data_IF_632903743483
#
_entry.id   IF_632903743483
#
_cell.length_a   1.000
_cell.length_b   1.000
_cell.length_c   1.000
_cell.angle_alpha   90.00
_cell.angle_beta   90.00
_cell.angle_gamma   90.00
#
_symmetry.space_group_name_H-M   'P 1'
#
loop_
_entity.id
_entity.type
_entity.pdbx_description
1 polymer ?
#
# COMPACT_ATOMS: atom_id res chain seq x y z
N UNK A 1 17.16 -54.81 54.44
CA UNK A 1 17.70 -53.31 54.73
C UNK A 1 18.13 -52.25 53.40
N UNK A 2 17.26 -52.13 52.96
CA UNK A 2 16.66 -50.44 52.74
C UNK A 2 18.09 -50.03 52.43
N UNK A 3 18.19 -48.89 51.39
CA UNK A 3 17.04 -48.21 50.54
C UNK A 3 17.90 -48.04 49.05
N UNK A 4 17.19 -48.45 47.83
CA UNK A 4 16.25 -47.47 47.08
C UNK A 4 17.21 -46.12 47.44
N UNK A 5 17.69 -45.42 46.18
CA UNK A 5 17.96 -44.01 46.56
C UNK A 5 17.94 -43.52 44.53
N UNK A 6 16.92 -43.16 44.48
CA UNK A 6 16.46 -42.20 43.01
C UNK A 6 17.63 -41.30 43.09
N UNK A 7 18.11 -41.09 41.33
CA UNK A 7 18.64 -39.99 41.00
C UNK A 7 17.42 -39.30 39.91
N UNK A 8 16.77 -38.85 40.41
CA UNK A 8 15.65 -38.10 39.22
C UNK A 8 16.89 -37.40 37.85
N UNK A 9 16.66 -37.51 36.80
CA UNK A 9 17.37 -36.00 36.15
C UNK A 9 16.46 -34.71 36.50
N UNK A 10 17.56 -34.31 36.95
CA UNK A 10 17.12 -32.42 36.99
C UNK A 10 16.60 -32.01 35.82
N UNK A 11 15.74 -31.41 35.75
CA UNK A 11 15.53 -30.70 34.75
C UNK A 11 16.28 -28.95 35.02
N UNK A 12 17.40 -28.75 34.24
CA UNK A 12 17.66 -27.99 34.12
C UNK A 12 16.65 -26.37 34.57
N UNK A 13 16.38 -26.21 35.90
CA UNK A 13 15.75 -24.87 35.99
C UNK A 13 16.25 -23.72 35.46
N UNK A 14 15.96 -23.70 33.92
CA UNK A 14 15.77 -22.19 33.43
C UNK A 14 14.63 -21.73 34.52
N UNK A 15 14.91 -20.51 35.85
CA UNK A 15 14.53 -19.77 36.43
C UNK A 15 13.18 -19.03 35.79
N UNK A 16 12.33 -19.14 36.37
CA UNK A 16 10.96 -18.91 35.78
C UNK A 16 10.60 -17.29 36.09
N UNK A 17 11.88 -16.33 35.59
CA UNK A 17 11.68 -15.64 35.04
C UNK A 17 10.84 -15.04 33.55
N UNK A 18 9.97 -14.68 33.74
CA UNK A 18 9.05 -14.27 32.48
C UNK A 18 10.08 -14.00 31.15
N UNK A 19 10.61 -14.31 30.34
CA UNK A 19 11.66 -14.35 29.61
C UNK A 19 10.49 -13.72 28.09
N UNK A 20 10.79 -12.41 28.40
CA UNK A 20 10.21 -11.65 27.25
C UNK A 20 11.56 -11.29 25.97
N UNK A 21 11.76 -12.28 24.98
CA UNK A 21 12.52 -11.98 24.22
C UNK A 21 11.63 -11.69 22.71
N UNK A 22 11.76 -11.43 21.74
CA UNK A 22 11.06 -11.81 20.59
C UNK A 22 11.67 -12.18 19.60
N UNK A 23 10.96 -13.52 19.39
CA UNK A 23 11.30 -14.22 18.14
C UNK A 23 10.82 -13.72 16.89
N UNK A 24 10.31 -13.08 16.48
CA UNK A 24 8.91 -12.60 15.35
C UNK A 24 9.29 -11.50 15.10
N UNK A 25 10.91 -11.43 14.74
CA UNK A 25 11.83 -9.85 14.10
C UNK A 25 11.52 -9.94 12.42
N UNK A 26 10.74 -10.56 12.30
CA UNK A 26 10.23 -10.13 10.62
C UNK A 26 9.21 -9.17 11.03
N UNK A 27 8.97 -8.23 9.62
CA UNK A 27 8.00 -7.44 9.49
C UNK A 27 7.10 -6.99 8.29
N UNK A 28 6.08 -7.68 8.30
CA UNK A 28 5.49 -7.35 6.99
C UNK A 28 4.63 -5.83 7.22
N UNK A 29 4.18 -5.40 7.68
CA UNK A 29 3.76 -4.27 8.11
C UNK A 29 4.20 -3.28 7.12
N UNK A 30 5.76 -3.29 6.64
CA UNK A 30 6.06 -2.32 5.51
C UNK A 30 5.20 -1.97 4.30
N UNK A 31 6.29 -2.07 2.93
CA UNK A 31 5.45 -1.79 1.99
C UNK A 31 4.76 -2.77 1.44
N UNK A 32 4.63 -3.87 1.78
CA UNK A 32 3.63 -4.44 1.30
C UNK A 32 2.47 -4.45 0.98
N UNK A 33 1.81 -3.34 2.08
CA UNK A 33 0.64 -2.53 1.82
C UNK A 33 -0.09 -1.76 0.89
N UNK A 34 1.00 -0.85 0.12
CA UNK A 34 0.57 -0.04 -0.48
C UNK A 34 1.43 -0.50 -2.45
N UNK A 35 1.22 -1.48 -2.62
CA UNK A 35 2.37 -2.44 -3.53
C UNK A 35 3.73 -1.41 -4.03
N UNK A 36 3.76 -0.57 -3.13
CA UNK A 36 5.27 0.32 -3.78
C UNK A 36 6.60 -0.27 -3.51
N UNK A 37 6.72 -0.99 -2.38
CA UNK A 37 8.05 -1.39 -2.43
C UNK A 37 8.20 -3.22 -2.37
N UNK A 38 9.30 -3.59 -1.20
CA UNK A 38 9.41 -5.30 -0.79
C UNK A 38 8.97 -5.36 0.09
N UNK A 39 9.29 -6.94 0.94
CA UNK A 39 8.71 -7.69 1.42
C UNK A 39 8.76 -7.01 3.05
N UNK A 40 9.16 -6.74 3.12
CA UNK A 40 9.41 -5.81 4.83
C UNK A 40 9.82 -4.48 4.78
N UNK A 41 10.60 -4.27 3.72
CA UNK A 41 11.44 -2.72 3.92
C UNK A 41 10.36 -2.02 3.97
N UNK A 42 10.56 -0.64 3.71
CA UNK A 42 9.50 0.91 3.84
C UNK A 42 9.93 1.46 2.66
N UNK A 43 9.50 1.28 1.50
CA UNK A 43 9.42 2.05 0.09
C UNK A 43 8.99 3.30 0.58
N UNK A 44 9.54 4.76 -0.05
CA UNK A 44 9.24 5.75 0.54
C UNK A 44 7.83 6.50 -0.08
N UNK A 45 8.23 6.32 -1.14
CA UNK A 45 6.39 6.78 -2.15
C UNK A 45 5.52 6.06 -1.80
N UNK A 46 4.68 7.12 -1.41
CA UNK A 46 3.27 7.12 -0.79
C UNK A 46 2.42 6.73 -2.38
N UNK A 47 1.54 5.64 -2.92
CA UNK A 47 1.03 5.31 -4.24
C UNK A 47 -0.10 6.25 -4.65
N UNK A 48 -1.11 6.64 -3.34
CA UNK A 48 -2.16 7.35 -3.05
C UNK A 48 -3.01 8.37 -2.59
N UNK A 49 -3.28 9.47 -2.83
CA UNK A 49 -4.00 10.69 -2.52
C UNK A 49 -5.09 9.90 -1.29
N UNK A 50 -5.01 10.09 0.04
CA UNK A 50 -6.59 10.00 0.46
C UNK A 50 -6.88 8.53 0.53
N UNK A 51 -6.23 7.45 0.53
CA UNK A 51 -7.35 6.07 0.41
C UNK A 51 -6.81 5.56 1.55
N UNK A 52 -7.58 4.71 2.00
CA UNK A 52 -7.70 3.27 3.05
C UNK A 52 -7.15 2.01 2.41
N UNK A 53 -6.74 1.50 3.41
CA UNK A 53 -5.85 0.45 2.99
C UNK A 53 -5.92 -1.04 4.45
N UNK A 54 -5.97 -2.00 4.14
CA UNK A 54 -5.81 -3.00 5.15
C UNK A 54 -5.26 -4.46 4.22
N UNK A 55 -5.06 -5.35 5.15
CA UNK A 55 -4.38 -6.12 4.75
C UNK A 55 -4.10 -7.46 6.06
N UNK A 56 -4.36 -8.57 5.44
CA UNK A 56 -3.76 -9.48 6.27
C UNK A 56 -2.78 -10.66 6.27
N UNK A 57 -1.84 -10.75 6.48
CA UNK A 57 -0.05 -11.74 6.69
C UNK A 57 -0.35 -13.04 7.20
N UNK A 58 0.61 -13.85 6.75
CA UNK A 58 0.85 -15.18 7.33
C UNK A 58 2.14 -15.52 7.13
N UNK A 59 2.80 -15.48 8.48
CA UNK A 59 4.27 -16.37 8.30
C UNK A 59 4.14 -17.42 9.27
N UNK A 60 5.27 -18.51 8.74
CA UNK A 60 5.63 -19.25 9.42
C UNK A 60 6.83 -19.81 9.48
N UNK A 61 7.32 -19.37 10.90
CA UNK A 61 8.65 -19.54 11.02
C UNK A 61 9.43 -21.10 11.82
N UNK A 62 10.57 -21.82 11.03
CA UNK A 62 11.02 -22.80 11.68
C UNK A 62 12.12 -22.09 12.75
N UNK A 63 12.43 -22.59 13.88
CA UNK A 63 13.40 -22.50 14.85
C UNK A 63 13.73 -21.16 14.95
N UNK A 64 12.95 -19.80 14.86
CA UNK A 64 13.15 -18.94 15.09
C UNK A 64 13.92 -18.17 16.46
N UNK A 65 14.01 -19.11 17.40
CA UNK A 65 14.76 -18.86 18.53
C UNK A 65 15.68 -19.88 19.04
N UNK A 66 16.74 -19.48 18.78
CA UNK A 66 17.76 -20.60 19.07
C UNK A 66 18.58 -19.95 20.69
N UNK A 67 18.37 -20.30 21.63
CA UNK A 67 19.29 -20.50 22.70
C UNK A 67 20.85 -20.62 22.67
N UNK A 68 21.88 -20.34 22.75
CA UNK A 68 23.48 -20.96 23.24
C UNK A 68 23.67 -21.19 24.71
N UNK A 69 23.81 -22.30 25.01
CA UNK A 69 24.53 -22.95 26.56
C UNK A 69 25.92 -22.57 26.47
N UNK A 70 26.40 -22.30 27.90
CA UNK A 70 27.55 -21.88 28.38
C UNK A 70 28.72 -22.86 27.58
N UNK A 71 28.48 -24.11 27.49
CA UNK A 71 29.17 -25.20 26.72
C UNK A 71 29.01 -25.07 25.10
N UNK A 72 29.00 -24.16 24.37
CA UNK A 72 28.69 -23.92 23.22
C UNK A 72 27.26 -24.92 22.59
N UNK A 73 26.82 -25.38 23.19
CA UNK A 73 25.36 -26.32 22.72
C UNK A 73 24.40 -25.53 22.10
N UNK A 74 23.34 -25.37 21.55
CA UNK A 74 22.34 -24.92 20.72
C UNK A 74 21.10 -25.55 21.57
N UNK A 75 20.33 -24.98 22.23
CA UNK A 75 19.03 -25.21 22.30
C UNK A 75 17.76 -24.89 21.79
N UNK A 76 17.36 -25.40 20.92
CA UNK A 76 15.72 -24.80 20.50
C UNK A 76 14.62 -24.13 21.58
N UNK A 77 14.33 -22.78 21.67
CA UNK A 77 13.30 -22.41 22.91
C UNK A 77 12.17 -22.01 21.64
N UNK A 78 12.21 -22.18 20.61
CA UNK A 78 10.69 -21.92 20.04
C UNK A 78 11.30 -22.82 18.52
N UNK A 79 10.62 -23.66 18.50
CA UNK A 79 10.60 -24.97 17.68
C UNK A 79 9.62 -24.20 16.11
N UNK A 80 8.53 -23.77 16.47
CA UNK A 80 7.73 -23.36 15.34
C UNK A 80 6.96 -22.25 15.86
N UNK A 81 6.85 -20.97 14.91
CA UNK A 81 5.97 -19.88 15.24
C UNK A 81 5.13 -19.38 14.11
N UNK A 82 3.96 -19.75 14.03
CA UNK A 82 2.56 -18.92 12.96
C UNK A 82 2.51 -17.73 13.89
N UNK A 83 2.63 -16.96 13.10
CA UNK A 83 1.76 -15.20 12.73
C UNK A 83 0.86 -15.02 12.02
N UNK A 84 -0.34 -14.49 12.40
CA UNK A 84 -1.65 -14.15 11.65
C UNK A 84 -1.65 -12.15 12.46
N UNK A 85 -1.07 -11.49 11.24
CA UNK A 85 -1.09 -9.97 11.12
C UNK A 85 -2.91 -9.37 10.68
N UNK A 86 -2.75 -8.79 11.33
CA UNK A 86 -4.10 -7.71 10.58
C UNK A 86 -3.41 -6.40 10.82
N UNK A 87 -3.55 -5.70 9.57
CA UNK A 87 -2.60 -4.44 9.00
C UNK A 87 -3.94 -3.39 8.12
N UNK A 88 -3.53 -2.15 8.51
CA UNK A 88 -4.15 -1.29 7.80
C UNK A 88 -4.00 0.08 8.36
N UNK A 89 -4.79 1.19 7.49
CA UNK A 89 -4.11 2.50 7.39
C UNK A 89 -4.23 3.63 6.49
N UNK A 90 -4.27 4.88 6.21
CA UNK A 90 -4.53 5.56 5.73
C UNK A 90 -3.39 6.53 5.32
N UNK A 91 -3.72 6.99 4.00
CA UNK A 91 -2.70 8.04 3.20
C UNK A 91 -3.42 8.74 3.30
N UNK A 92 -2.34 10.28 4.04
CA UNK A 92 -3.11 11.37 4.43
C UNK A 92 -2.79 12.56 3.12
N UNK A 93 -3.24 11.90 1.88
CA UNK A 93 -2.65 13.16 0.37
C UNK A 93 -1.12 13.26 0.14
N UNK A 94 -0.47 11.90 0.32
CA UNK A 94 1.07 11.83 0.10
C UNK A 94 1.92 12.65 1.18
N UNK A 95 0.97 13.64 2.25
CA UNK A 95 1.65 13.76 3.32
C UNK A 95 2.90 13.00 4.04
N UNK A 96 1.99 11.73 4.46
CA UNK A 96 2.32 10.84 5.59
C UNK A 96 1.34 9.50 5.35
N UNK A 97 1.72 8.30 5.52
CA UNK A 97 0.91 7.10 5.51
C UNK A 97 0.72 6.67 7.42
N UNK A 98 0.01 6.35 7.82
CA UNK A 98 -0.35 5.84 9.19
C UNK A 98 -1.17 4.53 9.22
N UNK A 99 0.00 3.60 9.97
CA UNK A 99 -0.31 2.18 9.90
C UNK A 99 -0.73 2.08 11.28
N UNK A 100 -1.34 0.62 11.08
CA UNK A 100 -1.82 0.16 12.75
C UNK A 100 -1.51 -1.63 12.35
N UNK A 101 -0.78 -2.26 13.07
CA UNK A 101 -0.08 -3.75 12.95
C UNK A 101 -0.63 -4.27 14.43
N UNK A 102 -1.61 -5.33 14.11
CA UNK A 102 -2.39 -6.19 14.89
C UNK A 102 -1.49 -7.71 14.72
N UNK A 103 -0.69 -8.17 15.78
CA UNK A 103 0.40 -9.24 15.56
C UNK A 103 -0.59 -10.26 16.49
N UNK A 104 -0.77 -11.36 15.68
CA UNK A 104 -1.38 -12.61 16.66
C UNK A 104 -0.74 -13.95 16.38
N UNK A 105 -0.40 -14.69 17.15
CA UNK A 105 0.06 -16.56 17.08
C UNK A 105 -0.70 -17.51 17.24
N UNK A 106 -1.35 -17.93 16.61
CA UNK A 106 -1.96 -18.66 16.60
C UNK A 106 -1.64 -20.16 17.33
N UNK A 107 -0.23 -20.43 16.55
CA UNK A 107 0.26 -21.27 17.45
C UNK A 107 2.18 -21.13 17.87
N UNK A 108 2.43 -20.70 18.82
CA UNK A 108 3.82 -20.61 18.68
C UNK A 108 4.13 -21.69 19.91
N UNK A 109 5.23 -22.64 19.13
CA UNK A 109 5.81 -24.09 19.87
C UNK A 109 7.11 -24.19 21.15
N UNK A 110 6.64 -23.66 21.69
CA UNK A 110 7.75 -22.79 23.26
C UNK A 110 8.02 -24.17 23.91
N UNK A 111 9.42 -25.02 24.01
CA UNK A 111 9.94 -26.31 24.29
C UNK A 111 8.66 -27.45 24.42
N UNK A 112 8.24 -27.42 23.35
CA UNK A 112 7.54 -28.67 22.97
C UNK A 112 5.58 -28.52 23.45
N UNK A 113 5.57 -27.25 23.76
CA UNK A 113 4.31 -26.99 24.18
C UNK A 113 3.69 -26.14 23.19
N UNK A 114 2.91 -26.27 22.52
CA UNK A 114 1.92 -24.94 21.53
C UNK A 114 1.23 -23.97 22.38
N UNK A 115 0.97 -22.76 22.70
CA UNK A 115 -0.03 -21.65 22.88
C UNK A 115 -0.36 -21.14 21.82
N UNK A 116 -1.38 -20.15 22.25
CA UNK A 116 -1.80 -18.85 21.22
C UNK A 116 -1.07 -18.00 22.19
N UNK A 117 -0.50 -16.55 20.96
CA UNK A 117 -0.27 -15.69 21.96
C UNK A 117 -0.83 -14.19 21.58
N UNK A 118 -0.77 -13.05 22.05
CA UNK A 118 -0.54 -11.57 21.37
C UNK A 118 0.80 -11.12 21.07
N UNK A 119 0.94 -10.22 20.00
CA UNK A 119 1.65 -9.28 20.34
C UNK A 119 1.73 -8.19 20.48
N UNK A 120 2.80 -7.39 20.17
CA UNK A 120 2.90 -6.00 20.86
C UNK A 120 2.49 -5.56 19.97
N UNK A 121 1.43 -4.33 19.71
CA UNK A 121 0.52 -3.54 18.77
C UNK A 121 1.20 -2.87 18.44
N UNK A 122 1.33 -2.68 16.84
CA UNK A 122 2.35 -1.58 16.43
C UNK A 122 1.70 -0.35 15.96
N UNK A 123 2.40 1.00 15.84
CA UNK A 123 1.59 2.36 15.63
C UNK A 123 3.23 2.71 14.70
N UNK A 124 2.65 2.86 13.37
CA UNK A 124 3.72 2.87 12.10
C UNK A 124 2.98 4.21 11.66
N UNK A 125 4.18 5.42 11.39
CA UNK A 125 3.43 6.56 10.12
C UNK A 125 4.90 6.47 9.05
N UNK A 126 4.74 6.28 8.11
CA UNK A 126 5.49 6.53 6.93
C UNK A 126 5.30 8.15 6.42
N UNK A 127 6.57 8.88 6.53
CA UNK A 127 6.94 10.14 6.61
C UNK A 127 7.64 10.83 4.99
N UNK A 128 7.03 10.78 4.02
CA UNK A 128 8.07 11.11 2.41
C UNK A 128 8.72 12.43 3.29
N UNK A 129 10.21 12.35 2.54
CA UNK A 129 10.73 13.71 2.57
C UNK A 129 10.82 14.36 1.63
N UNK A 130 11.33 13.57 0.50
CA UNK A 130 11.71 13.71 -0.86
C UNK A 130 10.84 12.82 -1.97
N UNK A 131 10.15 12.96 -2.75
CA UNK A 131 9.84 12.09 -3.55
C UNK A 131 10.23 13.20 -4.77
N UNK A 132 10.45 12.59 -5.87
CA UNK A 132 11.11 12.90 -6.90
C UNK A 132 10.76 11.82 -8.45
N UNK A 133 10.02 12.51 -9.51
CA UNK A 133 9.61 11.47 -10.52
C UNK A 133 8.48 11.17 -10.26
N UNK A 134 8.36 10.38 -11.16
CA UNK A 134 7.22 9.37 -11.44
C UNK A 134 7.57 7.79 -10.57
N UNK A 135 7.18 7.75 -9.46
CA UNK A 135 7.51 6.24 -8.80
C UNK A 135 6.93 5.19 -9.58
N UNK A 136 5.84 5.40 -10.29
CA UNK A 136 5.36 3.88 -11.17
C UNK A 136 6.29 3.68 -12.17
N UNK A 137 7.43 4.23 -12.95
CA UNK A 137 7.98 4.13 -13.66
C UNK A 137 9.51 4.60 -13.75
N UNK A 138 9.79 5.99 -13.39
CA UNK A 138 10.84 6.72 -12.92
C UNK A 138 10.95 7.26 -11.72
N UNK A 139 11.54 7.41 -10.80
CA UNK A 139 11.19 7.82 -9.15
C UNK A 139 12.33 7.19 -8.41
N UNK A 140 12.43 8.86 -7.04
CA UNK A 140 13.36 7.61 -6.24
C UNK A 140 12.59 8.66 -5.09
N UNK A 141 12.47 8.35 -4.23
CA UNK A 141 12.09 8.74 -2.96
C UNK A 141 13.19 8.68 -1.81
N UNK A 142 12.79 9.27 -0.86
CA UNK A 142 13.15 9.35 0.76
C UNK A 142 12.12 9.32 1.67
N UNK A 143 12.51 8.52 2.80
CA UNK A 143 11.46 8.92 3.91
C UNK A 143 11.79 8.44 5.25
N UNK A 144 11.08 8.46 6.26
CA UNK A 144 11.53 8.37 7.51
C UNK A 144 9.91 7.41 8.56
N UNK A 145 10.17 6.32 8.99
CA UNK A 145 9.31 5.64 9.70
C UNK A 145 9.28 5.42 10.92
N UNK A 146 9.00 6.38 11.73
CA UNK A 146 8.54 6.33 12.91
C UNK A 146 7.60 5.29 13.22
N UNK A 147 8.00 4.30 14.46
CA UNK A 147 7.08 3.31 14.71
C UNK A 147 7.07 3.22 16.10
N UNK A 148 5.36 2.95 16.96
CA UNK A 148 5.50 2.82 18.30
C UNK A 148 5.38 1.31 18.73
N UNK A 149 5.58 0.85 19.85
CA UNK A 149 5.06 -0.64 20.13
C UNK A 149 4.45 -0.59 21.16
N UNK A 150 3.41 -0.81 21.71
CA UNK A 150 2.90 -0.83 22.92
C UNK A 150 3.26 -2.67 23.33
N UNK A 151 3.56 -2.88 24.85
CA UNK A 151 3.18 -3.60 25.73
C UNK A 151 2.40 -4.56 25.45
N UNK A 152 1.43 -5.28 24.65
CA UNK A 152 0.18 -5.83 24.67
C UNK A 152 0.24 -7.27 24.56
N UNK A 153 1.34 -7.62 24.37
CA UNK A 153 2.33 -9.18 24.08
C UNK A 153 2.17 -10.06 25.63
N UNK A 154 1.85 -11.19 24.77
CA UNK A 154 1.87 -12.42 25.60
C UNK A 154 3.40 -12.74 26.36
N UNK A 155 3.54 -12.49 27.95
CA UNK A 155 5.23 -12.29 28.27
C UNK A 155 5.62 -13.47 27.89
N UNK A 156 5.04 -14.96 28.10
CA UNK A 156 5.63 -16.35 28.28
C UNK A 156 5.86 -17.00 26.89
N UNK A 157 5.71 -15.77 25.59
CA UNK A 157 5.45 -16.63 24.53
C UNK A 157 6.57 -16.53 23.77
N UNK A 158 7.71 -15.73 24.07
CA UNK A 158 8.78 -15.51 23.01
C UNK A 158 8.02 -14.08 22.14
N UNK A 159 7.19 -13.65 22.20
CA UNK A 159 6.99 -12.87 20.92
C UNK A 159 6.70 -11.02 21.04
N UNK A 160 8.06 -10.49 22.05
CA UNK A 160 7.96 -9.44 22.63
C UNK A 160 9.19 -9.46 23.47
N UNK A 161 9.70 -8.01 23.61
CA UNK A 161 10.76 -7.92 24.71
C UNK A 161 10.36 -7.40 25.90
N UNK A 162 9.08 -7.57 25.95
CA UNK A 162 8.30 -6.69 26.86
C UNK A 162 8.07 -5.02 26.90
N UNK A 163 7.32 -4.59 27.68
CA UNK A 163 7.18 -2.67 28.09
C UNK A 163 7.19 -2.02 26.57
N UNK A 164 7.56 -0.94 26.38
CA UNK A 164 7.43 -0.03 25.56
C UNK A 164 8.40 0.31 24.23
N UNK A 165 8.61 -0.15 23.32
CA UNK A 165 9.76 -0.14 22.41
C UNK A 165 8.87 0.77 21.35
N UNK A 166 9.66 1.02 20.44
CA UNK A 166 9.69 2.02 19.39
C UNK A 166 11.27 1.93 17.98
N UNK A 167 11.01 2.90 17.52
CA UNK A 167 11.93 2.77 16.73
C UNK A 167 11.75 3.73 15.35
N UNK A 168 12.82 4.47 14.68
CA UNK A 168 12.55 5.17 13.49
C UNK A 168 13.39 4.28 12.08
N UNK A 169 13.15 4.24 11.74
CA UNK A 169 13.86 3.86 9.85
C UNK A 169 14.27 4.86 9.10
N UNK A 170 15.24 5.02 8.01
CA UNK A 170 14.98 6.36 7.39
C UNK A 170 15.02 4.85 5.93
N UNK A 171 14.25 4.85 4.75
CA UNK A 171 14.51 4.59 3.80
C UNK A 171 14.55 5.44 2.07
N UNK A 172 14.88 4.94 1.54
CA UNK A 172 15.36 5.62 0.50
C UNK A 172 15.45 4.36 -1.26
N UNK A 173 14.17 4.37 -1.78
CA UNK A 173 13.39 3.59 -2.79
C UNK A 173 13.53 4.38 -3.67
N UNK A 174 13.36 3.26 -5.04
CA UNK A 174 12.77 3.96 -6.20
C UNK A 174 12.32 2.88 -7.45
N UNK A 175 12.12 3.39 -8.33
CA UNK A 175 11.50 2.90 -9.64
C UNK A 175 11.99 2.94 -10.67
N UNK A 176 13.06 1.89 -11.64
CA UNK A 176 13.55 2.19 -12.77
C UNK A 176 13.12 1.10 -14.06
N UNK A 177 11.99 1.20 -14.82
CA UNK A 177 11.31 0.88 -15.54
C UNK A 177 10.50 -0.70 -14.54
N UNK A 178 11.27 -1.77 -15.51
CA UNK A 178 10.72 -2.74 -14.62
C UNK A 178 11.58 -3.05 -13.58
N UNK A 179 12.55 -2.50 -12.82
CA UNK A 179 13.12 -2.34 -11.63
C UNK A 179 12.50 -1.56 -10.69
N UNK A 180 12.32 -2.18 -9.38
CA UNK A 180 12.21 -1.64 -7.86
C UNK A 180 13.16 -1.80 -6.95
N UNK A 181 13.66 -0.72 -6.19
CA UNK A 181 14.62 -1.09 -5.09
C UNK A 181 14.39 -0.26 -4.05
N UNK A 182 14.97 -0.55 -3.20
CA UNK A 182 15.02 0.44 -1.39
C UNK A 182 16.07 -0.42 -0.80
N UNK A 183 16.48 0.77 -0.09
CA UNK A 183 17.38 0.51 1.13
C UNK A 183 17.13 1.31 2.25
N UNK A 184 16.84 0.57 3.29
CA UNK A 184 17.02 1.31 4.61
C UNK A 184 17.43 1.04 5.81
N UNK A 185 17.71 1.84 6.79
CA UNK A 185 18.48 1.56 8.00
C UNK A 185 17.71 2.43 8.95
N UNK A 186 17.91 1.62 10.01
CA UNK A 186 17.38 2.12 11.78
C UNK A 186 17.20 1.52 12.26
N UNK A 187 16.64 1.71 13.81
CA UNK A 187 16.81 1.78 15.24
C UNK A 187 15.32 1.21 15.51
N UNK A 188 15.24 0.10 16.30
CA UNK A 188 14.73 -0.32 17.07
C UNK A 188 15.14 -0.54 18.78
N UNK A 189 14.55 0.21 19.23
CA UNK A 189 14.52 0.84 21.12
C UNK A 189 13.60 0.32 21.67
N UNK A 190 14.31 -0.35 22.86
CA UNK A 190 13.35 -1.20 23.94
C UNK A 190 13.88 -2.15 24.88
N UNK A 191 13.23 -2.30 25.76
CA UNK A 191 13.76 -2.81 26.83
C UNK A 191 15.04 -4.10 26.95
N UNK A 192 15.77 -4.41 27.59
CA UNK A 192 16.52 -5.85 27.81
C UNK A 192 16.05 -6.76 28.35
N UNK A 193 16.39 -7.71 27.23
CA UNK A 193 16.08 -8.97 28.05
C UNK A 193 16.89 -9.81 27.38
N UNK A 194 17.08 -11.21 28.54
CA UNK A 194 17.99 -12.04 28.47
C UNK A 194 17.44 -13.63 28.14
N UNK A 195 18.15 -14.28 27.70
CA UNK A 195 17.77 -16.07 27.10
C UNK A 195 19.41 -16.44 27.95
N UNK A 196 19.26 -17.47 28.61
CA UNK A 196 20.72 -17.68 28.95
C UNK A 196 21.73 -16.83 28.88
N UNK A 197 23.11 -16.96 28.30
CA UNK A 197 23.53 -15.46 28.35
C UNK A 197 23.64 -14.65 27.74
N UNK A 198 22.59 -14.82 26.38
CA UNK A 198 22.61 -13.87 25.23
C UNK A 198 21.34 -12.76 25.59
N UNK A 199 21.94 -11.42 26.16
CA UNK A 199 21.05 -10.07 26.45
C UNK A 199 21.06 -9.52 25.22
N UNK A 200 19.62 -9.00 24.69
CA UNK A 200 19.23 -8.32 23.57
C UNK A 200 18.72 -6.82 23.83
N UNK A 201 17.85 -6.56 23.13
CA UNK A 201 17.46 -5.52 23.40
C UNK A 201 17.73 -4.04 22.52
N UNK A 202 17.59 -3.08 22.74
CA UNK A 202 18.08 -1.86 21.27
C UNK A 202 18.92 -2.35 19.90
N UNK A 203 18.02 -2.24 19.05
CA UNK A 203 19.10 -2.82 18.13
C UNK A 203 18.86 -2.15 16.68
N UNK A 204 19.97 -1.94 15.66
CA UNK A 204 20.06 -1.64 14.37
C UNK A 204 19.48 -2.34 13.28
N UNK A 205 18.75 -1.96 12.48
CA UNK A 205 18.46 -3.19 11.37
C UNK A 205 18.77 -2.07 10.53
N UNK A 206 19.35 -3.12 9.09
CA UNK A 206 19.35 -2.68 8.00
C UNK A 206 18.55 -3.55 6.78
N UNK A 207 18.46 -2.84 5.76
CA UNK A 207 18.27 -4.23 4.75
C UNK A 207 18.37 -3.66 3.51
N UNK A 208 18.25 -4.20 2.23
CA UNK A 208 17.89 -4.04 0.82
C UNK A 208 16.78 -4.93 0.10
N UNK A 209 16.07 -4.27 -0.74
CA UNK A 209 15.61 -5.75 -1.60
C UNK A 209 15.63 -5.10 -2.78
N UNK A 210 15.61 -5.33 -3.99
CA UNK A 210 14.89 -5.57 -5.13
C UNK A 210 14.08 -6.17 -5.75
N UNK A 211 13.08 -5.61 -6.65
CA UNK A 211 12.19 -6.28 -7.38
C UNK A 211 12.10 -6.36 -8.84
N UNK A 212 11.67 -6.94 -9.46
CA UNK A 212 11.12 -7.20 -10.84
C UNK A 212 9.48 -7.40 -11.59
N UNK A 213 9.39 -5.99 -12.62
CA UNK A 213 7.92 -6.45 -12.91
C UNK A 213 8.13 -7.78 -14.29
N UNK A 214 7.73 -8.86 -14.00
CA UNK A 214 7.46 -9.99 -15.03
C UNK A 214 6.38 -9.97 -15.91
N UNK A 215 5.16 -9.39 -15.58
CA UNK A 215 3.91 -8.87 -16.05
C UNK A 215 3.35 -7.43 -15.31
N UNK A 216 2.20 -7.11 -15.99
CA UNK A 216 1.92 -6.10 -15.44
C UNK A 216 1.58 -5.89 -13.89
N UNK A 217 0.73 -7.19 -14.14
CA UNK A 217 0.56 -7.68 -12.67
C UNK A 217 1.00 -7.89 -11.40
N UNK A 218 2.03 -8.75 -12.22
CA UNK A 218 3.41 -9.49 -10.86
C UNK A 218 4.70 -8.85 -11.27
N UNK A 219 5.25 -8.42 -9.71
CA UNK A 219 6.53 -8.43 -9.39
C UNK A 219 7.50 -9.52 -8.87
N UNK A 220 8.45 -10.67 -9.09
CA UNK A 220 9.53 -11.12 -8.46
C UNK A 220 10.32 -10.32 -8.11
N UNK A 221 10.96 -10.36 -6.64
CA UNK A 221 11.80 -9.85 -6.08
C UNK A 221 12.74 -10.66 -4.58
N UNK A 222 13.57 -10.07 -4.51
CA UNK A 222 14.79 -10.47 -3.35
C UNK A 222 14.95 -9.79 -2.30
N UNK A 223 15.02 -9.97 -1.32
CA UNK A 223 15.16 -9.27 -0.06
C UNK A 223 16.57 -9.70 1.30
N UNK A 224 17.05 -8.52 1.23
CA UNK A 224 18.23 -8.97 2.57
C UNK A 224 18.29 -8.49 3.61
N UNK A 225 18.33 -8.81 4.88
CA UNK A 225 17.55 -8.22 6.31
C UNK A 225 18.97 -8.61 7.08
N UNK A 226 19.54 -7.36 7.59
CA UNK A 226 20.65 -7.76 8.66
C UNK A 226 19.95 -7.15 9.94
N UNK A 227 20.41 -7.72 11.08
CA UNK A 227 20.11 -6.93 12.59
C UNK A 227 21.37 -6.90 13.65
N UNK A 228 21.45 -5.90 14.10
CA UNK A 228 22.49 -6.01 15.31
C UNK A 228 22.12 -5.43 16.84
N UNK A 229 22.20 -6.02 17.45
CA UNK A 229 22.16 -5.73 18.76
C UNK A 229 22.98 -4.91 19.33
N UNK A 230 22.41 -3.55 20.04
CA UNK A 230 23.35 -2.37 20.57
C UNK A 230 23.50 -2.49 22.19
N UNK A 231 22.88 -3.42 22.33
CA UNK A 231 22.86 -3.78 24.68
C UNK A 231 23.44 -5.18 24.51
N UNK A 232 24.58 -6.26 23.43
CA UNK A 232 25.22 -6.83 23.49
C UNK A 232 26.18 -7.55 24.27
N UNK A 233 25.99 -8.43 25.09
CA UNK A 233 26.97 -9.15 26.13
C UNK A 233 26.66 -10.79 26.29
N UNK A 234 27.58 -11.11 25.86
CA UNK A 234 27.80 -12.46 25.69
C UNK A 234 28.79 -13.56 24.74
N UNK A 235 28.69 -15.02 24.65
CA UNK A 235 29.26 -15.45 23.70
C UNK A 235 28.16 -16.34 22.56
N UNK A 236 27.17 -15.90 22.42
CA UNK A 236 26.13 -15.29 21.20
C UNK A 236 25.85 -14.43 20.55
N UNK A 237 26.71 -13.49 20.55
CA UNK A 237 26.48 -12.34 19.86
C UNK A 237 26.66 -12.35 18.06
N UNK A 238 25.35 -12.43 18.00
CA UNK A 238 25.31 -12.64 16.16
C UNK A 238 24.81 -11.63 15.90
N UNK A 239 24.94 -11.48 14.86
CA UNK A 239 24.07 -10.43 13.65
C UNK A 239 23.04 -10.90 12.57
N UNK A 240 22.09 -11.41 13.38
CA UNK A 240 21.39 -12.34 12.03
C UNK A 240 21.29 -11.76 11.17
N UNK A 241 21.07 -12.48 9.99
CA UNK A 241 21.03 -12.01 8.80
C UNK A 241 19.85 -13.13 7.64
N UNK A 242 19.19 -12.35 7.60
CA UNK A 242 18.36 -13.08 6.46
C UNK A 242 18.08 -12.66 5.12
N UNK A 243 17.96 -13.52 3.95
CA UNK A 243 17.80 -13.64 3.04
C UNK A 243 16.14 -14.21 2.21
N UNK A 244 15.63 -13.42 1.62
CA UNK A 244 13.94 -13.65 1.27
C UNK A 244 14.11 -13.29 -0.07
N UNK A 245 12.75 -14.28 -0.89
CA UNK A 245 12.67 -14.43 -2.11
C UNK A 245 11.06 -14.12 -2.25
N UNK A 246 10.09 -13.16 -3.03
CA UNK A 246 8.91 -12.97 -2.96
C UNK A 246 8.30 -12.50 -3.98
N UNK A 247 6.88 -13.17 -4.17
CA UNK A 247 5.99 -12.62 -5.41
C UNK A 247 5.09 -11.63 -5.00
N UNK A 248 4.79 -10.38 -5.99
CA UNK A 248 3.84 -10.17 -5.51
C UNK A 248 2.68 -9.73 -6.59
N UNK A 249 1.38 -9.62 -6.24
CA UNK A 249 0.54 -9.48 -7.67
C UNK A 249 -0.05 -8.69 -6.98
N UNK A 250 -1.07 -7.66 -8.10
CA UNK A 250 -1.63 -6.64 -7.99
C UNK A 250 -2.31 -6.39 -8.72
N UNK A 251 -3.71 -5.64 -9.07
CA UNK A 251 -5.10 -5.41 -10.08
C UNK A 251 -5.17 -3.59 -9.53
N UNK A 252 -5.52 -3.73 -10.58
CA UNK A 252 -6.26 -2.00 -10.58
C UNK A 252 -7.46 -1.87 -9.44
N UNK A 253 -8.38 -3.30 -9.40
CA UNK A 253 -9.25 -3.16 -8.29
C UNK A 253 -9.28 -2.69 -6.96
N UNK A 254 -7.53 -3.26 -6.61
CA UNK A 254 -7.18 -2.49 -5.24
C UNK A 254 -6.65 -3.98 -4.60
N UNK A 255 -6.92 -5.21 -4.98
CA UNK A 255 -6.46 -6.41 -4.46
C UNK A 255 -4.89 -6.67 -4.46
N UNK A 256 -4.26 -7.12 -3.62
CA UNK A 256 -2.44 -7.58 -3.30
C UNK A 256 -2.83 -8.57 -3.33
N UNK A 257 -1.67 -9.72 -3.52
CA UNK A 257 -1.12 -11.23 -2.82
C UNK A 257 0.45 -10.45 -3.17
N UNK A 258 0.80 -11.17 -2.26
CA UNK A 258 2.17 -11.50 -1.42
C UNK A 258 2.50 -12.78 -1.07
N UNK A 259 3.55 -13.78 -1.76
CA UNK A 259 4.02 -14.55 -1.12
C UNK A 259 5.16 -14.99 -1.42
N UNK A 260 5.67 -15.46 -0.36
CA UNK A 260 7.55 -15.58 -0.25
C UNK A 260 8.07 -16.76 0.45
N UNK A 261 9.61 -16.94 0.68
CA UNK A 261 10.20 -17.67 1.48
C UNK A 261 11.55 -17.06 1.60
N UNK A 262 12.22 -17.57 2.36
CA UNK A 262 13.35 -16.82 3.28
C UNK A 262 14.13 -17.85 3.93
N UNK A 263 15.08 -17.84 4.47
CA UNK A 263 16.30 -18.48 5.47
C UNK A 263 17.21 -17.50 6.64
N UNK A 264 17.89 -17.92 7.26
CA UNK A 264 18.66 -17.19 7.91
C UNK A 264 19.88 -17.68 7.22
N UNK A 265 20.84 -16.83 6.98
CA UNK A 265 22.49 -16.89 6.26
C UNK A 265 23.21 -17.00 7.66
N UNK A 266 22.59 -16.22 8.71
CA UNK A 266 23.38 -15.90 9.98
C UNK A 266 22.33 -16.22 11.07
N UNK A 267 22.94 -17.59 11.88
CA UNK A 267 21.60 -17.74 12.99
C UNK A 267 21.79 -16.85 14.44
N UNK A 268 20.62 -16.17 15.03
CA UNK A 268 20.69 -15.54 15.74
C UNK A 268 19.62 -15.07 15.92
N UNK A 269 19.09 -14.89 17.02
CA UNK A 269 17.82 -14.28 17.60
C UNK A 269 17.19 -13.17 16.78
N UNK A 270 15.57 -14.43 16.56
CA UNK A 270 14.63 -14.40 15.36
C UNK A 270 14.91 -14.39 13.85
N UNK A 271 16.29 -15.32 13.79
CA UNK A 271 16.69 -15.49 11.86
C UNK A 271 15.73 -16.96 12.47
N UNK A 272 15.11 -17.81 11.52
CA UNK A 272 14.81 -18.88 11.63
C UNK A 272 15.55 -19.69 10.27
N UNK A 273 15.56 -21.07 10.77
CA UNK A 273 16.02 -21.83 9.95
C UNK A 273 15.41 -21.71 8.43
N UNK A 274 13.96 -21.43 8.41
CA UNK A 274 13.33 -20.84 7.18
C UNK A 274 12.38 -20.29 7.91
N UNK A 275 11.80 -19.56 6.70
CA UNK A 275 10.14 -19.01 6.54
C UNK A 275 9.38 -19.46 5.76
N UNK A 276 8.06 -19.00 5.60
CA UNK A 276 7.40 -19.08 4.30
C UNK A 276 6.28 -17.99 4.35
N UNK A 277 5.59 -17.26 3.90
CA UNK A 277 5.05 -16.31 4.30
C UNK A 277 4.06 -15.92 3.19
N UNK A 278 2.40 -15.33 3.22
CA UNK A 278 1.49 -15.73 2.41
C UNK A 278 0.90 -14.06 3.08
N UNK A 279 0.48 -12.85 2.16
CA UNK A 279 -0.34 -12.12 2.85
C UNK A 279 -1.40 -11.29 1.31
N UNK A 280 -2.38 -11.28 1.84
CA UNK A 280 -3.46 -10.69 0.81
C UNK A 280 -4.07 -8.97 1.47
N UNK A 281 -3.76 -7.88 0.67
CA UNK A 281 -4.12 -6.54 0.98
C UNK A 281 -5.16 -5.87 0.05
N UNK A 282 -5.29 -4.79 0.86
CA UNK A 282 -6.37 -4.44 -0.18
C UNK A 282 -6.04 -2.57 0.09
N UNK A 283 -6.39 -2.06 -1.18
CA UNK A 283 -6.10 -0.46 -0.99
C UNK A 283 -7.68 -0.32 -1.84
N UNK A 284 -7.93 1.32 -1.89
CA UNK A 284 -8.88 1.89 -2.62
C UNK A 284 -8.49 1.64 -4.24
N UNK A 285 -9.49 1.01 -4.99
CA UNK A 285 -9.50 1.02 -6.48
C UNK A 285 -8.62 1.71 -7.03
N UNK A 286 -7.63 1.76 -8.34
CA UNK A 286 -7.26 3.08 -9.22
C UNK A 286 -7.12 2.38 -10.38
N UNK A 287 -8.69 1.95 -11.01
CA UNK A 287 -8.74 1.68 -12.47
C UNK A 287 -9.82 3.17 -12.61
N UNK A 288 -9.30 3.72 -13.53
CA UNK A 288 -10.14 4.92 -13.82
C UNK A 288 -11.59 3.81 -14.07
N UNK A 289 -12.69 4.50 -13.79
CA UNK A 289 -13.79 3.62 -14.08
C UNK A 289 -14.00 3.68 -15.82
N UNK A 290 -14.44 3.02 -16.45
CA UNK A 290 -14.30 3.26 -18.28
C UNK A 290 -15.18 4.89 -18.69
N UNK A 291 -14.88 5.65 -19.69
CA UNK A 291 -15.48 6.49 -20.02
C UNK A 291 -15.39 6.58 -21.21
N UNK A 292 -16.21 6.22 -21.83
CA UNK A 292 -16.15 5.16 -23.56
C UNK A 292 -16.88 6.63 -24.52
N UNK A 293 -16.87 7.41 -24.14
CA UNK A 293 -16.86 8.84 -25.18
C UNK A 293 -15.98 9.83 -24.82
N UNK A 294 -15.28 9.83 -24.01
CA UNK A 294 -14.24 10.96 -23.62
C UNK A 294 -14.37 12.31 -22.65
N UNK A 295 -15.78 12.17 -22.18
CA UNK A 295 -16.58 13.86 -21.85
C UNK A 295 -15.57 13.60 -20.62
N UNK A 296 -15.36 13.19 -19.41
CA UNK A 296 -15.16 13.22 -18.21
C UNK A 296 -16.08 12.65 -17.22
N UNK A 297 -16.90 11.84 -17.75
CA UNK A 297 -18.11 11.31 -16.91
C UNK A 297 -18.37 9.73 -17.09
N UNK A 298 -18.15 9.16 -16.59
CA UNK A 298 -17.82 7.79 -16.45
C UNK A 298 -19.03 6.86 -17.18
N UNK A 299 -19.06 5.59 -17.69
CA UNK A 299 -20.16 4.84 -18.16
C UNK A 299 -21.18 4.59 -16.78
N UNK A 300 -20.42 4.02 -16.13
CA UNK A 300 -21.66 3.94 -14.66
C UNK A 300 -22.81 5.28 -14.46
N UNK A 301 -22.26 6.26 -14.29
CA UNK A 301 -23.01 7.71 -14.44
C UNK A 301 -23.49 7.97 -15.79
N UNK A 302 -23.19 8.02 -16.85
CA UNK A 302 -23.42 8.54 -18.35
C UNK A 302 -24.48 8.12 -18.72
N UNK A 303 -25.50 8.74 -18.92
CA UNK A 303 -26.74 8.08 -19.59
C UNK A 303 -26.40 8.16 -21.19
N UNK A 304 -25.20 8.54 -21.68
CA UNK A 304 -25.24 8.48 -23.00
C UNK A 304 -24.32 7.78 -23.83
N UNK A 305 -23.01 7.33 -23.11
CA UNK A 305 -22.09 6.24 -23.05
C UNK A 305 -21.06 6.24 -24.48
N UNK A 306 -21.97 6.93 -25.39
CA UNK A 306 -21.14 7.37 -26.63
C UNK A 306 -21.22 7.99 -27.69
N UNK A 307 -21.94 9.47 -26.59
CA UNK A 307 -22.12 10.83 -27.09
C UNK A 307 -21.87 11.64 -26.04
N UNK A 308 -20.37 12.23 -26.32
CA UNK A 308 -19.82 13.35 -25.21
C UNK A 308 -21.05 14.20 -24.88
N UNK A 309 -21.16 14.26 -23.61
CA UNK A 309 -21.38 15.59 -22.79
C UNK A 309 -21.05 17.26 -23.70
N UNK A 310 -22.10 18.30 -23.62
CA UNK A 310 -21.57 19.58 -24.03
C UNK A 310 -21.14 20.46 -22.79
N UNK A 311 -20.24 20.48 -22.21
CA UNK A 311 -20.25 21.15 -20.53
C UNK A 311 -20.39 22.50 -20.83
N UNK A 312 -21.33 23.19 -21.02
CA UNK A 312 -21.39 24.25 -21.48
C UNK A 312 -21.85 25.52 -19.78
N UNK A 313 -22.49 24.48 -18.40
CA UNK A 313 -23.00 24.91 -17.61
C UNK A 313 -24.31 24.90 -17.44
N UNK A 314 -24.91 23.88 -18.22
CA UNK A 314 -26.51 23.52 -18.24
C UNK A 314 -26.43 22.16 -18.26
N UNK A 315 -27.28 21.11 -17.79
CA UNK A 315 -27.55 19.64 -17.26
C UNK A 315 -25.98 18.78 -17.20
N UNK A 316 -25.16 19.53 -17.09
CA UNK A 316 -23.54 18.70 -17.07
C UNK A 316 -23.37 17.56 -16.35
N UNK A 317 -24.54 17.14 -15.31
CA UNK A 317 -24.06 16.15 -15.02
C UNK A 317 -24.66 14.65 -15.06
N UNK A 318 -25.50 14.76 -15.83
CA UNK A 318 -26.42 13.31 -16.85
C UNK A 318 -25.40 12.91 -18.30
N UNK A 319 -24.55 13.61 -18.52
CA UNK A 319 -23.38 13.06 -19.43
C UNK A 319 -24.11 12.78 -21.08
N UNK A 320 -25.48 13.51 -21.41
CA UNK A 320 -25.83 13.65 -22.70
C UNK A 320 -25.96 14.91 -23.24
N UNK A 321 -25.76 15.02 -24.06
CA UNK A 321 -25.62 16.32 -24.73
C UNK A 321 -26.85 17.16 -24.52
N UNK A 322 -27.00 18.55 -24.28
CA UNK A 322 -28.21 19.03 -23.56
C UNK A 322 -28.78 19.71 -25.36
N UNK A 323 -30.15 20.15 -24.86
CA UNK A 323 -30.86 21.07 -26.11
C UNK A 323 -31.83 22.24 -24.78
N UNK A 324 -30.74 23.10 -25.17
CA UNK A 324 -30.89 24.61 -24.23
C UNK A 324 -32.17 25.05 -24.29
N UNK A 325 -32.41 24.95 -25.74
CA UNK A 325 -33.67 25.92 -26.14
C UNK A 325 -34.98 25.04 -26.56
N UNK A 326 -35.20 23.93 -26.54
CA UNK A 326 -35.72 22.56 -26.22
C UNK A 326 -36.37 22.57 -28.12
N UNK A 327 -35.85 22.81 -29.07
CA UNK A 327 -36.50 23.04 -30.49
C UNK A 327 -36.43 21.52 -30.67
N UNK A 328 -35.94 20.57 -30.04
CA UNK A 328 -35.13 19.58 -30.26
C UNK A 328 -33.60 18.22 -31.09
N UNK A 329 -33.05 19.78 -31.50
CA UNK A 329 -31.85 19.63 -31.80
C UNK A 329 -30.77 20.00 -30.81
N UNK A 330 -29.65 19.01 -30.29
CA UNK A 330 -28.53 19.15 -29.27
C UNK A 330 -27.90 20.16 -29.81
N UNK A 331 -27.24 20.89 -28.95
CA UNK A 331 -26.52 22.05 -28.90
C UNK A 331 -25.92 21.90 -29.74
N UNK A 332 -25.21 20.28 -29.64
CA UNK A 332 -23.75 20.31 -30.50
C UNK A 332 -24.15 20.25 -31.79
N UNK A 333 -25.19 19.76 -32.43
CA UNK A 333 -25.57 19.95 -33.48
C UNK A 333 -26.45 20.89 -34.16
N UNK A 334 -26.45 21.85 -33.07
CA UNK A 334 -27.40 23.55 -33.06
C UNK A 334 -26.43 24.72 -33.19
N UNK A 335 -26.90 25.70 -34.00
CA UNK A 335 -26.30 26.65 -34.89
C UNK A 335 -26.41 27.85 -33.57
N UNK A 336 -28.02 27.71 -33.55
CA UNK A 336 -28.31 28.57 -32.63
C UNK A 336 -29.05 28.35 -31.10
N UNK A 337 -27.95 27.55 -30.54
CA UNK A 337 -28.05 26.84 -29.16
C UNK A 337 -29.30 27.22 -27.74
N UNK A 338 -29.37 28.64 -28.19
CA UNK A 338 -30.05 29.45 -27.17
C UNK A 338 -31.73 29.78 -27.68
N UNK A 339 -31.89 30.12 -28.84
CA UNK A 339 -33.10 30.51 -30.04
C UNK A 339 -33.71 29.38 -30.83
N UNK A 340 -35.48 29.17 -30.51
CA UNK A 340 -35.13 27.65 -31.18
C UNK A 340 -35.63 27.57 -32.15
N UNK A 341 -35.44 26.71 -33.44
CA UNK A 341 -35.45 27.38 -34.69
C UNK A 341 -36.19 25.66 -35.01
N UNK A 342 -35.99 25.51 -36.38
CA UNK A 342 -36.36 24.59 -37.19
C UNK A 342 -35.32 23.74 -37.83
N UNK A 343 -34.93 22.07 -37.94
CA UNK A 343 -34.32 21.66 -38.55
C UNK A 343 -33.63 21.81 -39.77
N UNK A 344 -35.00 22.51 -40.41
CA UNK A 344 -34.42 22.88 -42.03
C UNK A 344 -33.12 24.37 -42.06
N UNK A 345 -33.31 25.06 -40.68
CA UNK A 345 -32.42 25.84 -40.29
C UNK A 345 -31.07 25.55 -39.26
N UNK A 346 -31.40 24.38 -39.62
CA UNK A 346 -30.00 24.01 -38.29
C UNK A 346 -30.13 24.40 -36.58
N UNK A 347 -31.52 24.66 -36.27
CA UNK A 347 -31.76 24.95 -35.22
C UNK A 347 -32.01 26.71 -34.81
N UNK A 348 -31.71 27.36 -35.74
CA UNK A 348 -31.72 29.04 -36.13
C UNK A 348 -33.24 29.76 -36.66
N UNK A 349 -33.54 30.69 -35.96
CA UNK A 349 -35.04 31.24 -36.29
C UNK A 349 -34.69 32.19 -37.96
N UNK A 350 -36.09 31.82 -38.40
CA UNK A 350 -35.59 32.72 -39.63
C UNK A 350 -37.36 33.30 -39.33
N UNK A 351 -37.38 34.75 -38.44
CA UNK A 351 -38.26 35.50 -37.87
C UNK A 351 -39.37 36.29 -38.72
N UNK A 352 -38.64 36.70 -40.04
CA UNK A 352 -39.32 37.24 -40.98
C UNK A 352 -39.81 36.16 -42.42
N UNK A 353 -39.20 34.97 -42.61
CA UNK A 353 -39.63 34.01 -43.65
C UNK A 353 -38.75 34.30 -44.96
N UNK A 354 -38.02 34.94 -45.17
CA UNK A 354 -37.41 35.56 -46.26
C UNK A 354 -35.63 34.41 -46.80
N UNK A 355 -35.65 33.38 -45.92
CA UNK A 355 -34.86 32.46 -46.35
C UNK A 355 -33.22 33.17 -45.64
N UNK A 356 -33.62 33.85 -44.88
CA UNK A 356 -32.07 34.37 -44.42
C UNK A 356 -31.96 33.54 -43.06
N UNK A 357 -31.07 33.47 -42.36
CA UNK A 357 -31.83 33.17 -40.88
C UNK A 357 -31.32 34.01 -40.16
N UNK A 358 -32.07 34.71 -38.71
CA UNK A 358 -31.98 35.69 -37.73
C UNK A 358 -30.05 36.16 -37.38
N UNK A 359 -29.49 35.21 -36.91
CA UNK A 359 -27.86 35.63 -36.66
C UNK A 359 -27.21 35.98 -38.02
N UNK A 360 -27.74 35.52 -39.14
CA UNK A 360 -27.05 35.68 -40.38
C UNK A 360 -27.88 37.28 -41.10
N UNK A 361 -29.29 37.33 -40.49
CA UNK A 361 -29.76 38.60 -41.57
C UNK A 361 -29.47 40.01 -40.62
N UNK A 362 -29.43 40.89 -41.14
CA UNK A 362 -29.11 42.41 -40.66
C UNK A 362 -30.33 42.88 -40.62
N UNK A 363 -31.64 42.48 -41.31
CA UNK A 363 -32.99 43.41 -41.20
C UNK A 363 -33.68 42.07 -40.40
N UNK A 364 -33.50 41.28 -39.23
CA UNK A 364 -34.28 39.72 -38.81
C UNK A 364 -35.41 39.91 -38.80
N UNK A 365 -36.41 41.31 -38.94
CA UNK A 365 -37.69 41.61 -39.30
C UNK A 365 -38.44 42.35 -40.12
N UNK A 366 -37.63 42.52 -41.49
CA UNK A 366 -38.03 42.83 -42.22
C UNK A 366 -37.87 41.75 -44.06
N UNK A 367 -38.58 41.34 -44.25
CA UNK A 367 -38.44 40.49 -44.96
C UNK A 367 -37.22 41.57 -46.81
N UNK A 368 -36.45 40.23 -47.28
CA UNK A 368 -34.99 41.03 -48.09
C UNK A 368 -34.65 39.63 -49.08
N UNK A 369 -33.49 40.37 -49.37
CA UNK A 369 -33.02 39.40 -50.50
C UNK A 369 -31.77 38.57 -49.86
N UNK A 370 -31.24 37.24 -50.24
CA UNK A 370 -29.98 37.14 -49.81
C UNK A 370 -29.02 38.01 -50.16
N UNK A 371 -28.40 38.68 -51.12
CA UNK A 371 -27.39 39.40 -51.80
C UNK A 371 -27.52 40.41 -50.58
N UNK A 372 -28.30 40.85 -50.00
CA UNK A 372 -28.45 42.12 -49.15
C UNK A 372 -28.36 41.84 -47.45
N UNK A 373 -27.99 39.99 -47.32
CA UNK A 373 -27.86 39.77 -45.96
C UNK A 373 -29.17 39.94 -45.39
N UNK A 374 -30.88 39.53 -45.55
CA UNK A 374 -31.64 39.68 -45.90
C UNK A 374 -32.27 40.84 -45.34
N UNK A 375 -32.02 42.09 -45.97
CA UNK A 375 -32.73 43.43 -45.80
C UNK A 375 -33.29 43.47 -46.97
N UNK A 376 -34.15 44.61 -47.24
CA UNK A 376 -34.89 44.93 -48.22
C UNK A 376 -34.34 45.82 -49.44
N UNK A 377 -33.89 45.69 -50.47
CA UNK A 377 -33.43 46.46 -51.75
C UNK A 377 -34.34 47.78 -51.74
N UNK A 378 -33.82 48.84 -51.17
CA UNK A 378 -34.58 50.12 -51.41
C UNK A 378 -34.41 50.94 -52.67
N UNK A 379 -32.94 50.92 -53.29
CA UNK A 379 -32.64 51.54 -55.03
C UNK A 379 -33.38 50.31 -55.33
N UNK A 380 -33.70 49.17 -55.57
CA UNK A 380 -33.89 48.41 -57.03
C UNK A 380 -32.89 48.06 -58.11
N UNK A 381 -31.55 48.40 -57.47
CA UNK A 381 -30.65 48.04 -58.31
C UNK A 381 -30.02 46.32 -58.79
N UNK A 382 -30.49 45.86 -57.42
CA UNK A 382 -29.90 44.29 -57.02
C UNK A 382 -28.81 43.89 -56.84
#
# INVERSE_FOLDING_TARGET
MSSLLTWLFAPALFSSVAVAQDADTFDLSGSNMDGGGTLQRHHPHLSQRGSAYAGAAFVFAKDPLVGLLDDGSQVTLVSNQFSARVMGGYNFNGAARLDLDIPTYPAVNVEGTSQFAMGDIRLGALIPIVDYGDSAEQGVAFGVTPVLRLPTATQDAYVSNGGFGGGLTASVGGQSGKVGWVVDAGTELGPKSSIGTTTTGSTVDAGAGVSYGVADAFRLGVEFDQRVSLAESGTGATSPTELHGYGTYGDCEGFFATFGGGAGLVAGVGAPAFRLMAALNWRGATCEAPDTDGDGITDDVDQCINRPEDMDGFEDEDGCPDDNDKDGIPDDDDACPNEPGPEEYDGCPDTDGDGVVDPEDACPVEPGVPELMGCPDRDGDG
#
